data_IF_820647127779
#
_entry.id   IF_820647127779
#
_cell.length_a   1.000
_cell.length_b   1.000
_cell.length_c   1.000
_cell.angle_alpha   90.00
_cell.angle_beta   90.00
_cell.angle_gamma   90.00
#
_symmetry.space_group_name_H-M   'P 1'
#
loop_
_entity.id
_entity.type
_entity.pdbx_description
1 polymer ?
#
# COMPACT_ATOMS: atom_id res chain seq x y z
N UNK A 1 22.34 17.45 -10.95
CA UNK A 1 20.66 17.89 -11.44
C UNK A 1 19.64 16.42 -11.30
N UNK A 2 20.23 15.20 -11.02
CA UNK A 2 19.82 14.47 -10.41
C UNK A 2 18.85 13.96 -9.42
N UNK A 3 19.53 14.92 -8.31
CA UNK A 3 19.30 15.20 -6.83
C UNK A 3 17.97 16.40 -6.76
N UNK A 4 17.51 17.26 -7.65
CA UNK A 4 16.16 17.87 -7.82
C UNK A 4 15.19 17.36 -7.83
N UNK A 5 14.58 16.34 -8.84
CA UNK A 5 13.73 15.31 -9.54
C UNK A 5 13.46 14.23 -8.39
N UNK A 6 14.34 13.48 -7.68
CA UNK A 6 14.13 12.79 -6.42
C UNK A 6 13.27 13.00 -5.45
N UNK A 7 13.78 14.79 -5.17
CA UNK A 7 13.24 15.62 -4.14
C UNK A 7 12.08 15.54 -4.46
N UNK A 8 11.45 16.10 -5.55
CA UNK A 8 9.90 16.48 -5.60
C UNK A 8 9.18 15.21 -6.10
N UNK A 9 9.26 14.15 -6.36
CA UNK A 9 8.40 12.81 -6.43
C UNK A 9 8.39 12.72 -4.88
N UNK A 10 9.21 12.38 -3.99
CA UNK A 10 9.51 12.12 -2.67
C UNK A 10 8.54 13.08 -1.74
N UNK A 11 8.74 14.76 -2.26
CA UNK A 11 7.45 15.62 -1.56
C UNK A 11 6.30 15.09 -1.89
N UNK A 12 6.04 15.13 -3.23
CA UNK A 12 4.59 14.60 -3.93
C UNK A 12 4.04 13.20 -3.16
N UNK A 13 4.90 12.55 -2.92
CA UNK A 13 4.43 11.20 -2.39
C UNK A 13 3.91 11.27 -0.85
N UNK A 14 4.58 12.26 -0.08
CA UNK A 14 4.60 12.79 1.22
C UNK A 14 3.11 13.89 1.55
N UNK A 15 2.80 14.59 0.48
CA UNK A 15 2.00 15.53 0.64
C UNK A 15 0.60 14.60 -0.02
N UNK A 16 0.52 13.52 -0.76
CA UNK A 16 -0.40 12.89 -1.17
C UNK A 16 -1.20 12.02 -0.04
N UNK A 17 -0.09 11.23 0.56
CA UNK A 17 0.11 10.80 1.61
C UNK A 17 -0.94 11.26 3.00
N UNK A 18 -0.03 12.66 3.24
CA UNK A 18 -1.07 13.67 4.26
C UNK A 18 -2.27 14.10 3.82
N UNK A 19 -2.53 14.62 2.51
CA UNK A 19 -3.97 14.64 2.17
C UNK A 19 -4.90 13.41 1.81
N UNK A 20 -4.34 12.46 1.95
CA UNK A 20 -5.06 10.66 2.21
C UNK A 20 -5.66 10.91 3.71
N UNK A 21 -4.76 11.04 4.64
CA UNK A 21 -5.20 10.85 6.17
C UNK A 21 -5.92 12.08 6.43
N UNK A 22 -5.66 12.77 5.80
CA UNK A 22 -6.95 14.21 6.05
C UNK A 22 -8.11 13.82 5.05
N UNK A 23 -8.01 13.50 4.02
CA UNK A 23 -9.53 12.92 3.56
C UNK A 23 -10.22 11.59 4.69
N UNK A 24 -9.09 10.60 4.74
CA UNK A 24 -9.56 9.57 5.86
C UNK A 24 -10.44 10.15 7.18
N UNK A 25 -9.51 11.42 7.70
CA UNK A 25 -10.31 11.87 9.42
C UNK A 25 -11.62 12.33 8.67
N UNK A 26 -12.12 12.89 7.30
CA UNK A 26 -13.19 13.21 6.73
C UNK A 26 -14.16 11.98 6.74
N UNK A 27 -13.64 11.17 5.86
CA UNK A 27 -14.79 10.20 5.88
C UNK A 27 -14.75 9.01 6.86
N UNK A 28 -13.76 8.35 7.51
CA UNK A 28 -14.41 7.99 8.45
C UNK A 28 -14.24 8.11 9.56
N UNK A 29 -16.31 7.54 9.68
CA UNK A 29 -16.84 8.01 11.18
C UNK A 29 -17.22 6.89 12.06
N UNK A 30 -16.68 6.05 11.91
CA UNK A 30 -16.84 4.65 12.84
C UNK A 30 -15.78 3.87 13.27
N UNK A 31 -15.24 3.73 14.36
CA UNK A 31 -14.14 2.87 15.66
C UNK A 31 -13.67 1.47 14.55
N UNK A 32 -14.50 1.42 14.50
CA UNK A 32 -14.33 0.15 13.49
C UNK A 32 -13.31 0.22 11.79
N UNK A 33 -13.61 1.50 11.24
CA UNK A 33 -13.22 2.05 9.89
C UNK A 33 -11.79 2.53 10.26
N UNK A 34 -11.27 3.36 11.88
CA UNK A 34 -10.12 3.39 12.01
C UNK A 34 -9.10 2.29 12.38
N UNK A 35 -9.76 1.15 12.97
CA UNK A 35 -9.16 -0.04 13.29
C UNK A 35 -8.71 -0.83 12.20
N UNK A 36 -9.45 -0.75 10.43
CA UNK A 36 -9.46 -1.67 9.41
C UNK A 36 -8.68 -0.41 9.08
N UNK A 37 -8.28 0.94 8.96
CA UNK A 37 -7.27 1.71 8.67
C UNK A 37 -5.69 1.09 9.70
N UNK A 38 -6.15 1.31 10.49
CA UNK A 38 -4.48 0.64 11.38
C UNK A 38 -4.01 -0.74 10.87
N UNK A 39 -5.20 -1.31 10.83
CA UNK A 39 -4.46 -2.87 10.32
C UNK A 39 -3.82 -2.91 9.04
N UNK A 40 -4.18 -1.89 8.30
CA UNK A 40 -3.94 -1.95 6.99
C UNK A 40 -2.40 -1.38 7.39
N UNK A 41 -2.26 -0.06 7.47
CA UNK A 41 -0.92 0.58 7.70
C UNK A 41 0.12 -0.42 8.49
N UNK A 42 -0.14 -1.26 9.45
CA UNK A 42 0.63 -2.05 10.43
C UNK A 42 0.83 -3.40 9.04
N UNK A 43 -0.08 -3.88 8.56
CA UNK A 43 0.39 -4.88 7.33
C UNK A 43 1.47 -4.55 6.46
N UNK A 44 1.24 -3.23 5.96
CA UNK A 44 2.53 -2.58 5.10
C UNK A 44 3.70 -2.30 5.64
N UNK A 45 3.09 -1.53 6.25
CA UNK A 45 5.04 -1.30 7.40
C UNK A 45 5.65 -2.50 7.32
N UNK A 46 5.38 -3.60 8.39
CA UNK A 46 5.72 -4.92 8.35
C UNK A 46 6.31 -5.75 7.40
N UNK A 47 5.39 -5.56 5.94
CA UNK A 47 5.88 -5.74 4.68
C UNK A 47 6.98 -4.96 4.31
N UNK A 48 6.88 -3.51 4.37
CA UNK A 48 8.39 -2.66 4.36
C UNK A 48 9.47 -2.75 4.74
N UNK A 49 9.12 -3.28 6.51
CA UNK A 49 10.39 -3.63 7.42
C UNK A 49 10.91 -5.26 6.83
N UNK A 50 9.93 -5.69 6.07
CA UNK A 50 10.88 -7.27 5.88
C UNK A 50 11.05 -7.16 4.84
N UNK A 51 10.80 -6.19 3.59
CA UNK A 51 11.41 -6.23 2.56
C UNK A 51 13.28 -5.70 2.72
N UNK A 52 13.12 -4.66 3.92
CA UNK A 52 14.26 -3.95 3.99
C UNK A 52 15.21 -5.05 4.72
N UNK A 53 14.56 -5.43 5.44
CA UNK A 53 15.53 -6.96 6.10
C UNK A 53 15.78 -7.68 5.29
N UNK A 54 15.12 -8.20 4.56
CA UNK A 54 15.71 -9.28 2.86
C UNK A 54 16.52 -8.40 2.15
N UNK A 55 16.45 -7.46 1.77
CA UNK A 55 17.39 -6.63 1.00
C UNK A 55 18.80 -6.70 1.07
N UNK A 56 18.76 -6.23 2.93
CA UNK A 56 20.20 -6.00 3.33
C UNK A 56 20.84 -7.00 3.85
N UNK A 57 20.28 -8.66 4.04
CA UNK A 57 20.75 -9.76 4.07
C UNK A 57 21.27 -9.95 3.04
N UNK A 58 20.59 -10.25 2.19
CA UNK A 58 20.91 -10.74 0.62
C UNK A 58 21.29 -9.74 -0.15
N UNK A 59 21.91 -8.44 0.13
CA UNK A 59 22.19 -7.59 -1.22
C UNK A 59 23.31 -8.12 -1.84
N UNK A 60 24.44 -8.33 -0.98
CA UNK A 60 25.62 -9.05 -1.74
C UNK A 60 25.40 -10.35 -2.78
N UNK A 61 24.89 -10.82 -2.07
CA UNK A 61 24.09 -12.35 -2.92
C UNK A 61 23.49 -11.84 -4.16
N UNK A 62 22.87 -11.19 -4.51
CA UNK A 62 21.95 -10.64 -5.66
C UNK A 62 23.02 -9.28 -6.27
N UNK A 63 23.58 -8.89 -5.40
CA UNK A 63 25.06 -8.50 -6.58
C UNK A 63 25.52 -9.00 -7.32
N UNK A 64 26.25 -10.23 -6.78
CA UNK A 64 26.80 -10.96 -7.06
C UNK A 64 26.44 -12.09 -8.10
N UNK A 65 24.99 -12.24 -8.07
CA UNK A 65 23.64 -12.98 -8.90
C UNK A 65 24.05 -11.68 -10.02
N UNK A 66 23.51 -10.97 -10.15
CA UNK A 66 23.67 -9.80 -11.06
C UNK A 66 24.50 -9.40 -11.89
N UNK A 67 25.80 -8.98 -11.28
CA UNK A 67 27.42 -9.75 -12.05
C UNK A 67 27.54 -10.61 -12.87
N UNK A 68 26.86 -11.93 -12.03
CA UNK A 68 27.26 -12.92 -13.19
C UNK A 68 25.94 -13.11 -14.17
N UNK A 69 25.18 -12.53 -13.82
CA UNK A 69 23.95 -12.17 -15.62
C UNK A 69 24.97 -11.35 -16.38
N UNK A 70 25.37 -10.23 -16.19
CA UNK A 70 26.17 -9.47 -16.92
C UNK A 70 27.09 -9.35 -17.58
N UNK A 71 27.89 -10.64 -16.40
CA UNK A 71 28.77 -11.44 -17.67
C UNK A 71 28.49 -12.45 -18.76
N UNK A 72 27.24 -13.35 -18.11
CA UNK A 72 26.91 -13.98 -19.22
C UNK A 72 26.14 -13.43 -20.33
N UNK A 73 25.89 -12.46 -20.15
CA UNK A 73 24.90 -11.74 -21.35
C UNK A 73 25.62 -10.78 -22.35
N UNK A 74 27.28 -10.49 -22.01
CA UNK A 74 27.99 -9.98 -22.49
C UNK A 74 28.80 -11.02 -23.14
N UNK A 75 28.96 -12.06 -22.96
CA UNK A 75 29.66 -12.97 -23.36
C UNK A 75 28.73 -14.36 -24.58
N UNK A 76 27.24 -13.80 -24.26
CA UNK A 76 26.33 -14.12 -25.18
C UNK A 76 26.28 -13.27 -26.51
N UNK A 77 27.06 -12.22 -26.30
CA UNK A 77 26.76 -11.34 -27.72
C UNK A 77 27.86 -12.04 -28.70
N UNK A 78 27.70 -12.97 -29.29
CA UNK A 78 28.58 -12.82 -30.56
C UNK A 78 28.35 -11.81 -31.82
N UNK A 79 29.47 -11.32 -32.09
CA UNK A 79 29.83 -10.46 -33.02
C UNK A 79 30.32 -11.36 -34.50
N UNK A 80 29.54 -10.88 -35.40
CA UNK A 80 29.70 -11.87 -37.05
C UNK A 80 31.34 -11.50 -37.18
N UNK A 81 31.75 -10.84 -36.32
CA UNK A 81 33.68 -10.56 -37.40
C UNK A 81 34.05 -10.27 -35.76
N UNK A 82 35.43 -11.13 -35.76
CA UNK A 82 36.27 -10.78 -34.53
C UNK A 82 36.31 -9.61 -33.54
N UNK A 83 36.47 -9.75 -32.31
CA UNK A 83 36.60 -8.78 -31.97
C UNK A 83 37.70 -8.07 -31.94
N UNK A 84 37.96 -6.48 -32.19
CA UNK A 84 39.40 -6.03 -32.30
C UNK A 84 40.22 -6.23 -31.00
N UNK A 85 42.16 -6.35 -31.65
CA UNK A 85 42.58 -6.81 -30.65
C UNK A 85 42.76 -5.76 -29.69
N UNK A 86 42.87 -6.15 -28.33
CA UNK A 86 42.77 -5.02 -26.94
C UNK A 86 42.15 -4.65 -26.45
N UNK A 87 40.37 -4.85 -27.06
CA UNK A 87 39.36 -4.75 -25.99
C UNK A 87 38.89 -5.55 -25.35
N UNK A 88 39.38 -5.64 -24.09
CA UNK A 88 38.81 -6.63 -23.03
C UNK A 88 38.21 -5.29 -22.40
N UNK A 89 36.68 -5.62 -23.40
CA UNK A 89 35.33 -5.40 -23.15
C UNK A 89 34.70 -6.10 -21.34
N UNK A 90 35.58 -6.15 -20.99
CA UNK A 90 34.90 -6.75 -19.83
C UNK A 90 35.40 -6.02 -18.58
N UNK A 91 34.92 -4.42 -18.42
CA UNK A 91 34.92 -4.33 -17.01
C UNK A 91 34.41 -4.49 -15.69
N UNK A 92 35.23 -5.48 -15.51
CA UNK A 92 35.05 -5.86 -13.85
C UNK A 92 34.27 -5.00 -13.05
N UNK A 93 34.93 -3.48 -12.92
CA UNK A 93 34.46 -2.30 -12.03
C UNK A 93 33.23 -1.58 -12.19
N UNK A 94 33.10 -1.89 -13.85
CA UNK A 94 31.56 -1.20 -14.09
C UNK A 94 30.52 -2.15 -14.15
N UNK A 95 30.97 -3.68 -14.39
CA UNK A 95 29.53 -4.37 -14.23
C UNK A 95 29.49 -4.28 -12.47
N UNK A 96 29.90 -4.20 -11.60
CA UNK A 96 29.61 -4.48 -10.58
C UNK A 96 28.87 -3.29 -9.96
N UNK A 97 29.41 -1.81 -10.51
CA UNK A 97 28.49 -0.47 -10.14
C UNK A 97 27.40 -0.72 -11.03
N UNK A 98 27.28 -1.45 -11.95
CA UNK A 98 25.63 -1.37 -13.13
C UNK A 98 24.99 -2.39 -12.36
N UNK A 99 25.61 -3.41 -11.46
CA UNK A 99 24.52 -4.65 -10.62
C UNK A 99 24.22 -4.04 -9.57
N UNK A 100 24.77 -3.42 -8.43
CA UNK A 100 24.46 -2.70 -7.73
C UNK A 100 23.62 -1.43 -7.53
N UNK A 101 23.05 -1.06 -8.63
CA UNK A 101 22.35 0.25 -9.37
C UNK A 101 21.15 -0.73 -9.60
N UNK A 102 20.87 -1.94 -10.22
CA UNK A 102 19.98 -2.65 -11.12
C UNK A 102 19.49 -3.50 -9.39
N UNK A 103 20.11 -3.69 -8.82
CA UNK A 103 19.68 -4.30 -7.22
C UNK A 103 19.08 -3.15 -6.45
N UNK A 104 19.30 -2.07 -6.62
CA UNK A 104 18.79 -1.30 -6.00
C UNK A 104 17.39 -0.77 -6.57
N UNK A 105 17.55 -0.34 -8.08
CA UNK A 105 16.03 0.13 -8.59
C UNK A 105 14.96 -0.97 -8.83
N UNK A 106 15.44 -2.51 -8.19
CA UNK A 106 14.56 -3.65 -8.20
C UNK A 106 13.86 -3.33 -7.04
N UNK A 107 14.70 -3.18 -5.95
CA UNK A 107 14.13 -3.04 -4.68
C UNK A 107 13.37 -1.75 -4.46
N UNK A 108 13.38 -0.64 -4.70
CA UNK A 108 12.55 0.50 -5.32
C UNK A 108 11.40 0.44 -6.25
N UNK A 109 11.47 -0.97 -6.98
CA UNK A 109 9.97 -1.21 -7.42
C UNK A 109 9.22 -2.00 -6.70
N UNK A 110 9.77 -2.66 -6.34
CA UNK A 110 9.50 -3.49 -5.14
C UNK A 110 8.53 -2.55 -4.23
N UNK A 111 9.40 -1.61 -3.40
CA UNK A 111 8.90 -0.84 -2.44
C UNK A 111 7.77 -0.31 -2.89
N UNK A 112 7.74 0.70 -4.47
CA UNK A 112 6.78 1.36 -4.72
C UNK A 112 5.41 0.25 -4.99
N UNK A 113 5.47 -0.72 -5.38
CA UNK A 113 4.51 -1.75 -5.78
C UNK A 113 3.50 -2.01 -4.33
N UNK A 114 4.46 -2.37 -3.13
CA UNK A 114 3.73 -2.33 -1.67
C UNK A 114 2.83 -1.16 -1.53
N UNK A 115 3.59 0.15 -1.56
CA UNK A 115 3.12 1.41 -1.04
C UNK A 115 1.43 1.43 -2.16
N UNK A 116 1.48 1.34 -3.52
CA UNK A 116 0.42 1.09 -4.46
C UNK A 116 -0.53 -0.06 -3.93
N UNK A 117 0.23 -1.10 -3.27
CA UNK A 117 -1.57 -1.60 -3.31
C UNK A 117 -1.66 -1.10 -1.91
N UNK A 118 -1.59 -1.15 -0.64
CA UNK A 118 -1.55 -0.34 0.44
C UNK A 118 -2.34 1.14 0.09
N UNK A 119 -2.25 1.66 -0.77
CA UNK A 119 -2.80 2.80 -1.24
C UNK A 119 -4.42 2.65 -1.63
N UNK A 120 -4.31 1.28 -2.31
CA UNK A 120 -5.42 0.85 -2.97
C UNK A 120 -6.35 0.45 -1.60
N UNK A 121 -5.71 -0.38 -0.79
CA UNK A 121 -6.64 -1.08 -0.08
C UNK A 121 -7.51 0.07 0.74
N UNK A 122 -6.55 1.49 1.40
CA UNK A 122 -6.99 2.94 1.68
C UNK A 122 -8.09 3.41 1.36
N UNK A 123 -8.10 3.38 -0.35
CA UNK A 123 -9.27 3.78 -1.07
C UNK A 123 -10.29 3.47 -1.12
N UNK A 124 -10.29 1.92 -1.17
CA UNK A 124 -11.08 0.88 -0.88
C UNK A 124 -12.04 1.23 0.49
N UNK A 125 -11.66 1.34 1.75
CA UNK A 125 -12.01 1.23 2.94
C UNK A 125 -12.35 2.60 2.91
N UNK A 126 -11.65 3.60 2.22
CA UNK A 126 -12.15 5.15 2.55
C UNK A 126 -13.85 5.36 1.43
N UNK A 127 -13.51 4.50 -0.08
CA UNK A 127 -15.52 4.29 -0.60
C UNK A 127 -16.20 3.58 -0.14
N UNK A 128 -16.09 2.30 0.54
CA UNK A 128 -16.58 1.77 1.64
C UNK A 128 -17.22 2.29 2.83
N UNK A 129 -16.62 3.43 3.74
CA UNK A 129 -16.74 3.52 4.61
C UNK A 129 -17.76 4.46 4.77
N UNK A 130 -18.70 5.43 3.58
CA UNK A 130 -19.84 6.30 3.69
C UNK A 130 -21.18 4.85 3.75
N UNK A 131 -21.08 4.18 3.05
CA UNK A 131 -22.10 3.52 2.72
C UNK A 131 -22.31 2.58 4.50
N UNK A 132 -21.22 2.34 4.76
CA UNK A 132 -21.59 1.35 6.10
C UNK A 132 -22.23 2.64 6.79
N UNK A 133 -21.99 3.65 6.96
CA UNK A 133 -22.14 4.49 8.37
C UNK A 133 -23.70 5.14 8.17
N UNK A 134 -24.24 4.63 7.09
CA UNK A 134 -25.63 4.90 6.52
C UNK A 134 -26.37 3.54 6.69
N UNK A 135 -26.10 2.69 6.65
CA UNK A 135 -26.42 1.43 7.17
C UNK A 135 -26.82 1.35 8.56
N UNK A 136 -26.09 1.74 9.86
CA UNK A 136 -25.50 1.53 10.82
C UNK A 136 -26.76 2.69 11.58
N UNK A 137 -26.91 4.00 10.78
CA UNK A 137 -28.21 5.11 11.19
C UNK A 137 -29.34 4.27 10.36
N UNK A 138 -29.26 3.39 9.80
CA UNK A 138 -31.20 3.02 9.05
C UNK A 138 -31.34 1.95 9.92
N UNK A 139 -30.25 1.24 10.72
CA UNK A 139 -30.84 -0.19 11.65
C UNK A 139 -30.34 0.46 13.19
N UNK A 140 -30.40 1.44 13.03
CA UNK A 140 -30.44 2.33 14.61
C UNK A 140 -31.92 2.97 14.55
N UNK A 141 -32.48 3.29 13.40
CA UNK A 141 -33.43 3.74 13.23
C UNK A 141 -34.35 2.61 13.08
N UNK A 142 -34.43 1.98 12.47
CA UNK A 142 -35.34 0.74 12.10
C UNK A 142 -35.30 -0.09 13.47
N UNK A 143 -34.41 -0.05 14.85
CA UNK A 143 -34.76 -0.57 16.03
C UNK A 143 -35.43 0.63 16.73
N UNK A 144 -35.56 1.78 16.78
CA UNK A 144 -35.65 2.76 17.55
C UNK A 144 -37.60 3.09 17.21
N UNK A 145 -38.24 2.83 15.72
CA UNK A 145 -38.85 2.64 15.28
C UNK A 145 -40.19 1.47 15.73
N UNK A 146 -39.37 0.40 15.57
CA UNK A 146 -39.34 -0.87 16.20
C UNK A 146 -40.05 -0.61 17.49
N UNK A 147 -38.71 -0.08 18.11
CA UNK A 147 -39.22 -0.38 20.20
C UNK A 147 -39.92 1.07 20.52
N UNK A 148 -40.28 1.93 19.86
CA UNK A 148 -41.64 2.76 19.82
C UNK A 148 -42.89 2.02 18.85
N UNK A 149 -42.81 1.43 18.60
CA UNK A 149 -43.75 0.91 17.75
C UNK A 149 -44.61 -0.33 18.82
N UNK A 150 -43.92 -0.86 19.74
CA UNK A 150 -43.76 -2.23 20.22
C UNK A 150 -44.14 -1.68 21.53
N UNK A 151 -43.52 -0.73 22.30
CA UNK A 151 -44.50 0.11 23.19
C UNK A 151 -45.90 0.82 23.27
N UNK A 152 -46.34 1.05 21.65
CA UNK A 152 -47.73 1.50 21.08
C UNK A 152 -48.42 0.11 21.21
N UNK A 153 -48.20 -0.89 21.23
CA UNK A 153 -48.86 -2.31 20.89
C UNK A 153 -49.05 -3.03 21.96
N UNK A 154 -47.93 -2.47 22.81
CA UNK A 154 -47.99 -3.43 24.21
C UNK A 154 -49.69 -2.92 25.34
N UNK A 155 -50.16 -3.57 26.04
CA UNK A 155 -50.97 -3.45 27.47
C UNK A 155 -51.72 -2.07 27.39
N UNK A 156 -50.90 -0.78 27.34
CA UNK A 156 -52.01 0.64 27.87
C UNK A 156 -52.64 0.23 27.16
N UNK A 157 -53.47 -0.01 25.85
CA UNK A 157 -54.86 0.36 25.75
C UNK A 157 -55.96 -0.53 26.32
N UNK A 158 -55.70 -1.23 26.84
CA UNK A 158 -56.18 -1.96 27.64
C UNK A 158 -56.56 -1.67 29.13
N UNK A 159 -56.92 -0.29 29.24
CA UNK A 159 -57.76 0.49 30.43
C UNK A 159 -59.05 0.64 30.07
N UNK A 160 -59.77 -0.39 30.15
CA UNK A 160 -61.54 -0.26 29.81
C UNK A 160 -61.92 0.87 30.46
N UNK A 161 -62.39 1.54 29.51
CA UNK A 161 -63.28 3.30 29.45
C UNK A 161 -64.27 3.08 30.75
N UNK A 162 -63.75 3.47 32.01
CA UNK A 162 -64.84 3.46 33.24
C UNK A 162 -65.87 3.78 32.63
N UNK A 163 -66.80 3.14 32.35
CA UNK A 163 -68.67 3.46 32.25
C UNK A 163 -68.73 3.90 33.41
N UNK A 164 -69.34 4.86 33.01
CA UNK A 164 -70.31 6.24 34.59
C UNK A 164 -71.49 4.67 34.28
#
# INVERSE_FOLDING_TARGET
MASEEFDIEHNLQETFHQAMRSHAQKALKHPDDWAELRSIEEKYQTRLDDLDRRHAEEFDQRVAAEVKRLVNKAGAKQYDHPAPEGIDGFDKGANIKTARRNVQLAQETDRDRIIEQMDREIFDLLDRAPVRAREVRRGQAEAEFNRVNDRRSGQDRRRPGHSR
#
